data_IF_759784093996
#
_entry.id   IF_759784093996
#
_cell.length_a   1.000
_cell.length_b   1.000
_cell.length_c   1.000
_cell.angle_alpha   90.00
_cell.angle_beta   90.00
_cell.angle_gamma   90.00
#
_symmetry.space_group_name_H-M   'P 1'
#
loop_
_entity.id
_entity.type
_entity.pdbx_description
1 polymer ?
#
# COMPACT_ATOMS: atom_id res chain seq x y z
N UNK A 1 -46.42 -24.91 -78.35
CA UNK A 1 -47.11 -26.36 -77.46
C UNK A 1 -45.32 -26.68 -77.46
N UNK A 2 -44.25 -25.65 -77.03
CA UNK A 2 -43.59 -26.74 -75.44
C UNK A 2 -42.88 -27.74 -75.43
N UNK A 3 -41.02 -27.34 -75.51
CA UNK A 3 -39.99 -28.18 -74.84
C UNK A 3 -38.87 -27.51 -74.85
N UNK A 4 -38.39 -26.69 -73.89
CA UNK A 4 -37.07 -26.70 -73.80
C UNK A 4 -37.02 -25.89 -72.44
N UNK A 5 -36.39 -26.59 -71.66
CA UNK A 5 -35.88 -25.96 -70.21
C UNK A 5 -34.48 -25.69 -70.35
N UNK A 6 -34.04 -24.60 -70.44
CA UNK A 6 -33.11 -23.91 -69.76
C UNK A 6 -32.72 -23.51 -68.20
N UNK A 7 -32.13 -24.37 -67.53
CA UNK A 7 -31.40 -24.09 -66.17
C UNK A 7 -30.90 -22.85 -65.86
N UNK A 8 -31.44 -21.88 -65.63
CA UNK A 8 -30.34 -21.25 -64.44
C UNK A 8 -29.65 -21.31 -63.33
N UNK A 9 -28.24 -21.73 -63.86
CA UNK A 9 -27.29 -21.82 -63.04
C UNK A 9 -27.43 -20.77 -61.70
N UNK A 10 -27.02 -21.16 -60.49
CA UNK A 10 -26.70 -20.37 -59.25
C UNK A 10 -25.66 -20.20 -59.16
N UNK A 11 -25.29 -18.64 -58.80
CA UNK A 11 -24.10 -17.79 -58.71
C UNK A 11 -22.93 -18.64 -57.96
N UNK A 12 -21.57 -18.73 -58.65
CA UNK A 12 -20.46 -19.72 -58.48
C UNK A 12 -20.03 -18.67 -57.05
N UNK A 13 -20.50 -18.78 -55.92
CA UNK A 13 -19.43 -18.38 -54.77
C UNK A 13 -17.98 -18.70 -54.92
N UNK A 14 -17.47 -18.03 -55.10
CA UNK A 14 -15.65 -18.32 -55.27
C UNK A 14 -15.25 -18.34 -53.38
N UNK A 15 -14.68 -18.91 -53.20
CA UNK A 15 -13.68 -18.76 -51.72
C UNK A 15 -13.22 -17.65 -51.26
N UNK A 16 -12.58 -16.90 -52.41
CA UNK A 16 -12.24 -15.54 -52.35
C UNK A 16 -13.55 -14.74 -51.68
N UNK A 17 -14.39 -14.71 -52.59
CA UNK A 17 -15.49 -13.77 -51.54
C UNK A 17 -16.38 -13.87 -50.88
N UNK A 18 -15.88 -15.21 -50.22
CA UNK A 18 -16.88 -15.34 -48.35
C UNK A 18 -15.37 -15.37 -47.66
N UNK A 19 -14.38 -15.47 -47.94
CA UNK A 19 -13.18 -14.97 -46.80
C UNK A 19 -13.50 -13.45 -46.48
N UNK A 20 -13.41 -12.70 -47.91
CA UNK A 20 -13.62 -10.80 -47.91
C UNK A 20 -14.73 -10.62 -47.23
N UNK A 21 -16.21 -11.46 -47.13
CA UNK A 21 -17.31 -10.96 -46.35
C UNK A 21 -17.36 -11.33 -44.70
N UNK A 22 -16.71 -13.00 -44.64
CA UNK A 22 -16.25 -12.93 -42.90
C UNK A 22 -15.21 -12.59 -42.42
N UNK A 23 -13.97 -12.08 -43.16
CA UNK A 23 -12.95 -11.20 -41.89
C UNK A 23 -13.53 -9.57 -41.29
N UNK A 24 -14.45 -9.56 -42.47
CA UNK A 24 -15.14 -7.79 -41.95
C UNK A 24 -15.85 -8.02 -40.80
N UNK A 25 -16.64 -9.20 -40.95
CA UNK A 25 -17.47 -9.51 -39.89
C UNK A 25 -17.30 -9.91 -38.40
N UNK A 26 -16.46 -11.27 -38.86
CA UNK A 26 -16.03 -11.67 -37.78
C UNK A 26 -14.34 -10.90 -37.10
N UNK A 27 -13.96 -9.65 -37.46
CA UNK A 27 -12.73 -8.83 -37.28
C UNK A 27 -13.41 -8.13 -36.45
N UNK A 28 -14.66 -7.55 -36.40
CA UNK A 28 -14.88 -6.68 -35.82
C UNK A 28 -15.97 -7.48 -34.56
N UNK A 29 -16.93 -8.55 -34.89
CA UNK A 29 -17.33 -9.44 -33.70
C UNK A 29 -16.53 -9.95 -33.04
N UNK A 30 -14.93 -10.08 -33.40
CA UNK A 30 -13.94 -10.97 -32.18
C UNK A 30 -12.94 -10.00 -31.46
N UNK A 31 -13.12 -8.48 -32.23
CA UNK A 31 -12.93 -7.06 -31.44
C UNK A 31 -13.55 -6.82 -30.65
N UNK A 32 -14.82 -6.64 -30.66
CA UNK A 32 -15.93 -6.40 -30.18
C UNK A 32 -15.92 -7.40 -28.62
N UNK A 33 -15.44 -8.54 -28.54
CA UNK A 33 -15.56 -10.05 -28.08
C UNK A 33 -13.47 -9.87 -27.47
N UNK A 34 -13.15 -9.16 -27.89
CA UNK A 34 -11.55 -9.04 -26.97
C UNK A 34 -11.54 -7.72 -25.96
N UNK A 35 -12.50 -6.76 -26.59
CA UNK A 35 -12.39 -5.58 -25.84
C UNK A 35 -13.50 -5.64 -25.02
N UNK A 36 -14.67 -6.72 -25.15
CA UNK A 36 -15.66 -6.65 -23.77
C UNK A 36 -14.92 -6.15 -22.14
N UNK A 37 -13.79 -7.81 -21.76
CA UNK A 37 -13.46 -7.27 -20.70
C UNK A 37 -12.41 -5.97 -20.45
N UNK A 38 -12.07 -5.16 -21.91
CA UNK A 38 -11.82 -4.05 -21.43
C UNK A 38 -13.36 -2.84 -21.14
N UNK A 39 -14.18 -3.25 -22.39
CA UNK A 39 -15.27 -2.36 -21.89
C UNK A 39 -15.81 -2.89 -20.18
N UNK A 40 -15.49 -3.96 -20.03
CA UNK A 40 -15.97 -3.98 -18.23
C UNK A 40 -14.99 -4.08 -17.07
N UNK A 41 -13.50 -3.68 -17.85
CA UNK A 41 -12.71 -2.66 -17.06
C UNK A 41 -13.16 -1.27 -17.28
N UNK A 42 -13.21 -0.54 -17.79
CA UNK A 42 -13.69 1.10 -18.37
C UNK A 42 -14.89 1.22 -17.84
N UNK A 43 -15.93 0.13 -17.38
CA UNK A 43 -16.88 0.53 -16.59
C UNK A 43 -16.62 0.78 -15.17
N UNK A 44 -15.47 0.25 -14.89
CA UNK A 44 -15.33 0.37 -12.99
C UNK A 44 -13.97 1.56 -13.03
N UNK A 45 -13.49 1.91 -14.29
CA UNK A 45 -12.16 2.91 -14.21
C UNK A 45 -12.59 4.03 -15.25
N UNK A 46 -12.68 5.05 -14.65
CA UNK A 46 -13.13 6.75 -15.52
C UNK A 46 -11.89 6.21 -16.94
N UNK A 47 -12.45 7.15 -18.19
CA UNK A 47 -11.08 7.34 -18.53
C UNK A 47 -10.37 8.37 -18.44
N UNK A 48 -10.07 9.23 -17.39
CA UNK A 48 -9.15 10.10 -16.68
C UNK A 48 -8.36 9.12 -15.84
N UNK A 49 -8.83 8.07 -15.35
CA UNK A 49 -8.22 7.53 -14.29
C UNK A 49 -7.47 6.47 -15.42
N UNK A 50 -7.47 5.89 -16.51
CA UNK A 50 -7.00 5.05 -17.05
C UNK A 50 -6.03 5.84 -18.29
N UNK A 51 -6.06 6.94 -18.47
CA UNK A 51 -5.12 7.98 -19.20
C UNK A 51 -3.97 9.07 -17.30
N UNK A 52 -4.40 8.03 -16.73
CA UNK A 52 -3.44 8.98 -15.35
C UNK A 52 -2.35 8.30 -15.83
N UNK A 53 -1.26 9.62 -15.65
CA UNK A 53 -0.19 9.30 -15.55
C UNK A 53 0.67 8.71 -14.11
N UNK A 54 1.74 8.67 -14.35
CA UNK A 54 2.51 8.16 -12.91
C UNK A 54 2.52 9.78 -12.09
N UNK A 55 2.72 9.28 -11.12
CA UNK A 55 2.46 10.57 -10.16
C UNK A 55 3.59 11.71 -9.85
N UNK A 56 5.20 10.85 -10.57
CA UNK A 56 6.14 11.98 -10.49
C UNK A 56 6.31 12.41 -11.79
N UNK A 57 5.72 12.20 -12.77
CA UNK A 57 4.94 12.84 -14.22
C UNK A 57 4.10 13.54 -14.36
N UNK A 58 3.11 13.95 -13.51
CA UNK A 58 2.12 14.81 -13.10
C UNK A 58 2.40 16.24 -12.86
N UNK A 59 1.30 17.27 -13.46
CA UNK A 59 1.79 18.39 -13.09
C UNK A 59 1.06 18.95 -11.87
N UNK A 60 1.40 19.83 -11.16
CA UNK A 60 0.73 20.27 -9.72
C UNK A 60 -0.90 20.61 -10.41
N UNK A 61 -0.84 21.05 -11.67
CA UNK A 61 -2.45 21.49 -12.14
C UNK A 61 -3.01 19.97 -12.33
N UNK A 62 -2.61 18.84 -12.97
CA UNK A 62 -2.95 17.74 -12.84
C UNK A 62 -2.74 16.63 -11.68
N UNK A 63 -2.05 16.86 -10.74
CA UNK A 63 -2.77 16.30 -9.80
C UNK A 63 -3.43 16.71 -8.84
N UNK A 64 -3.83 18.05 -9.09
CA UNK A 64 -5.29 19.12 -7.97
C UNK A 64 -6.29 18.56 -8.65
N UNK A 65 -6.17 18.17 -10.20
CA UNK A 65 -7.65 17.51 -10.94
C UNK A 65 -7.33 15.94 -9.93
N UNK A 66 -6.56 15.12 -10.22
CA UNK A 66 -6.80 13.84 -9.50
C UNK A 66 -7.03 13.70 -8.03
N UNK A 67 -6.55 14.27 -7.17
CA UNK A 67 -6.85 14.72 -5.88
C UNK A 67 -8.30 15.25 -5.57
N UNK A 68 -8.70 16.37 -6.73
CA UNK A 68 -10.56 16.81 -6.27
C UNK A 68 -11.10 15.38 -6.93
N UNK A 69 -10.75 14.36 -8.15
CA UNK A 69 -11.44 13.56 -8.12
C UNK A 69 -11.71 12.42 -6.86
N UNK A 70 -10.47 12.00 -6.82
CA UNK A 70 -10.63 10.81 -5.36
C UNK A 70 -11.26 11.40 -3.79
N UNK A 71 -11.49 12.86 -3.79
CA UNK A 71 -12.24 13.25 -3.04
C UNK A 71 -13.82 13.28 -3.06
N UNK A 72 -14.38 13.48 -4.66
CA UNK A 72 -15.45 13.27 -4.89
C UNK A 72 -15.65 11.64 -4.96
N UNK A 73 -15.31 10.61 -5.25
CA UNK A 73 -15.07 9.23 -5.41
C UNK A 73 -14.95 8.97 -3.97
N UNK A 74 -14.20 9.62 -2.85
CA UNK A 74 -14.73 8.76 -1.68
C UNK A 74 -15.95 9.52 -1.01
N UNK A 75 -16.48 10.69 -1.50
CA UNK A 75 -17.65 10.89 -0.94
C UNK A 75 -19.08 10.02 -1.59
N UNK A 76 -18.64 9.75 -2.71
CA UNK A 76 -19.61 9.09 -3.60
C UNK A 76 -20.14 7.53 -3.17
N UNK A 77 -18.65 6.61 -2.61
CA UNK A 77 -18.58 5.44 -2.50
C UNK A 77 -18.56 5.00 -0.90
N UNK A 78 -18.23 6.21 -0.18
CA UNK A 78 -18.20 5.90 1.23
C UNK A 78 -18.56 6.90 2.20
N UNK A 79 -19.42 7.75 1.87
CA UNK A 79 -20.44 8.94 2.16
C UNK A 79 -19.77 9.59 3.07
N UNK A 80 -18.30 9.91 2.70
CA UNK A 80 -17.19 10.79 3.94
C UNK A 80 -17.14 11.91 2.61
N UNK A 81 -16.73 12.93 3.78
CA UNK A 81 -16.34 13.90 3.54
C UNK A 81 -14.54 14.01 3.90
N UNK A 82 -14.03 14.33 2.79
CA UNK A 82 -12.57 13.85 3.19
C UNK A 82 -11.43 15.45 2.72
N UNK A 83 -10.39 15.54 2.98
CA UNK A 83 -9.40 15.98 2.44
C UNK A 83 -7.97 15.51 1.85
N UNK A 84 -7.75 15.72 0.82
CA UNK A 84 -6.49 14.61 0.15
C UNK A 84 -5.08 15.44 0.09
N UNK A 85 -4.48 15.66 1.05
CA UNK A 85 -3.08 16.26 0.84
C UNK A 85 -1.85 15.97 0.11
N UNK A 86 -0.94 17.18 -0.78
CA UNK A 86 -0.16 16.26 -1.17
C UNK A 86 1.33 16.63 -0.52
N UNK A 87 1.38 15.74 0.57
CA UNK A 87 2.31 16.05 1.48
C UNK A 87 3.80 15.55 0.56
N UNK A 88 4.80 16.62 0.44
CA UNK A 88 5.97 16.60 -0.11
C UNK A 88 7.00 16.27 1.38
N UNK A 89 8.19 15.45 0.41
CA UNK A 89 9.02 15.25 1.24
C UNK A 89 9.85 16.49 2.23
N UNK A 90 10.17 15.99 3.28
CA UNK A 90 10.73 17.62 3.93
C UNK A 90 12.03 17.55 3.44
N UNK A 91 12.88 18.53 2.97
CA UNK A 91 13.75 18.78 2.95
C UNK A 91 15.02 18.55 4.31
N UNK A 92 16.51 18.14 3.90
CA UNK A 92 17.04 17.98 5.05
C UNK A 92 16.88 16.84 6.23
N UNK A 93 15.44 16.28 5.88
CA UNK A 93 15.37 15.04 7.11
C UNK A 93 15.52 13.96 6.94
N UNK A 94 15.49 13.30 7.43
CA UNK A 94 15.64 11.47 7.39
C UNK A 94 14.61 10.86 8.49
N UNK A 95 13.81 9.97 8.07
CA UNK A 95 12.66 9.46 9.16
C UNK A 95 13.33 8.15 9.60
N UNK A 96 13.48 8.36 11.11
CA UNK A 96 13.98 6.97 11.48
C UNK A 96 12.92 6.44 13.03
N UNK A 97 12.60 5.02 12.59
CA UNK A 97 12.06 4.80 14.27
C UNK A 97 12.37 4.04 14.80
N UNK A 98 12.38 3.88 16.02
CA UNK A 98 12.91 2.97 17.26
C UNK A 98 11.51 2.35 18.25
N UNK A 99 12.08 1.01 18.54
CA UNK A 99 11.42 0.27 19.26
C UNK A 99 11.92 -0.21 20.59
N UNK A 100 11.31 0.36 22.04
CA UNK A 100 12.13 0.10 23.08
C UNK A 100 11.07 -1.99 23.65
N UNK A 101 11.96 -2.61 23.36
CA UNK A 101 11.61 -3.82 23.73
C UNK A 101 11.48 -4.73 24.91
N UNK A 102 12.40 -3.57 25.86
CA UNK A 102 12.17 -3.79 27.56
C UNK A 102 11.19 -3.15 28.18
N UNK A 103 9.92 -2.28 27.50
CA UNK A 103 9.02 -1.75 28.05
C UNK A 103 7.80 -1.81 27.09
N UNK A 104 7.76 -2.64 25.93
CA UNK A 104 6.69 -3.27 25.12
C UNK A 104 5.66 -4.34 25.85
N UNK A 105 4.26 -3.81 25.88
CA UNK A 105 4.22 -5.07 26.95
C UNK A 105 2.71 -5.59 25.81
N UNK A 106 2.83 -5.67 24.74
CA UNK A 106 1.89 -6.34 23.88
C UNK A 106 0.56 -5.63 23.78
N UNK A 107 -0.19 -4.88 24.38
CA UNK A 107 -1.18 -4.50 24.67
C UNK A 107 -1.92 -4.16 23.13
N UNK A 108 -1.49 -4.28 22.18
CA UNK A 108 -1.99 -3.80 20.67
C UNK A 108 -2.73 -2.30 20.66
N UNK A 109 -2.85 -1.36 21.31
CA UNK A 109 -3.03 -0.24 21.24
C UNK A 109 -2.33 0.57 19.75
N UNK A 110 -1.39 0.58 19.58
CA UNK A 110 -0.40 0.79 18.23
C UNK A 110 -0.98 0.54 17.16
N UNK A 111 -1.85 -1.29 16.80
CA UNK A 111 -2.25 -1.49 16.10
C UNK A 111 -3.90 -1.17 15.46
N UNK A 112 -4.36 -0.61 16.26
CA UNK A 112 -5.59 -0.23 16.71
C UNK A 112 -5.87 1.28 16.11
N UNK A 113 -4.60 1.71 16.78
CA UNK A 113 -4.38 3.56 16.05
C UNK A 113 -3.85 3.11 14.46
N UNK A 114 -3.21 2.77 13.85
CA UNK A 114 -2.52 2.24 12.93
C UNK A 114 -3.81 2.10 11.92
N UNK A 115 -4.58 0.99 12.55
CA UNK A 115 -6.00 0.79 11.32
C UNK A 115 -6.72 1.85 11.36
N UNK A 116 -7.32 2.71 12.82
CA UNK A 116 -8.26 3.49 12.62
C UNK A 116 -7.30 4.97 11.90
N UNK A 117 -6.68 5.37 11.89
CA UNK A 117 -5.73 6.29 11.47
C UNK A 117 -5.63 6.17 9.99
N UNK A 118 -5.23 5.16 9.20
CA UNK A 118 -4.65 5.02 7.98
C UNK A 118 -5.65 4.03 7.20
N UNK A 119 -7.07 3.88 7.51
CA UNK A 119 -8.36 3.94 6.99
C UNK A 119 -8.22 2.16 6.37
N UNK A 120 -7.62 1.73 6.97
CA UNK A 120 -7.76 -0.15 7.20
C UNK A 120 -9.01 -0.57 6.92
N UNK A 121 -9.10 -1.48 5.92
CA UNK A 121 -10.28 -2.24 5.54
C UNK A 121 -10.86 -2.85 6.73
N UNK A 122 -11.80 -2.44 7.49
CA UNK A 122 -12.46 -3.33 8.60
C UNK A 122 -12.92 -4.59 8.33
N UNK A 123 -12.92 -5.08 7.34
CA UNK A 123 -13.77 -6.71 7.20
C UNK A 123 -12.62 -7.70 7.47
N UNK A 124 -11.27 -7.08 7.02
CA UNK A 124 -10.39 -8.00 7.09
C UNK A 124 -9.32 -8.13 8.42
N UNK A 125 -9.76 -6.74 8.98
CA UNK A 125 -8.98 -6.18 10.49
C UNK A 125 -7.29 -6.46 9.77
N UNK A 126 -6.90 -5.71 8.67
CA UNK A 126 -5.79 -6.37 8.31
C UNK A 126 -4.80 -4.78 8.93
N UNK A 127 -3.92 -5.08 9.40
CA UNK A 127 -2.89 -3.96 10.22
C UNK A 127 -1.77 -4.04 9.46
N UNK A 128 -0.73 -2.89 9.42
CA UNK A 128 0.77 -2.62 9.17
C UNK A 128 1.23 -2.90 10.46
N UNK A 129 1.10 -3.27 11.48
CA UNK A 129 1.64 -3.22 12.60
C UNK A 129 0.98 -4.97 13.15
N UNK A 130 2.00 -5.88 13.27
CA UNK A 130 2.17 -7.21 14.10
C UNK A 130 3.02 -7.34 15.07
N UNK A 131 2.11 -7.31 16.27
CA UNK A 131 3.11 -7.77 17.36
C UNK A 131 3.43 -9.03 17.68
N UNK A 132 4.48 -9.41 17.53
CA UNK A 132 4.87 -10.85 17.52
C UNK A 132 4.80 -10.97 19.72
N UNK A 133 4.66 -12.02 20.05
CA UNK A 133 4.81 -12.35 21.56
C UNK A 133 5.42 -13.60 21.38
N UNK A 134 7.10 -13.14 22.04
CA UNK A 134 8.45 -13.99 21.67
C UNK A 134 8.18 -14.67 23.36
N UNK A 135 9.02 -16.13 22.98
CA UNK A 135 9.73 -16.74 24.29
C UNK A 135 10.88 -15.74 24.58
N UNK A 136 11.05 -15.22 26.08
CA UNK A 136 12.04 -14.33 26.64
C UNK A 136 13.65 -15.75 26.26
N UNK A 137 14.49 -15.06 25.58
CA UNK A 137 15.89 -15.71 25.68
C UNK A 137 15.87 -16.47 23.96
N UNK A 138 15.12 -15.98 23.16
CA UNK A 138 15.38 -16.59 21.90
C UNK A 138 14.87 -15.05 21.15
N UNK A 139 15.55 -15.34 19.85
CA UNK A 139 14.87 -14.53 18.88
C UNK A 139 14.43 -14.99 17.40
N UNK A 140 14.41 -16.24 17.42
CA UNK A 140 13.57 -17.07 16.34
C UNK A 140 12.16 -16.62 15.94
N UNK A 141 11.97 -15.31 15.23
CA UNK A 141 10.50 -15.14 15.11
C UNK A 141 9.58 -16.62 14.40
N UNK A 142 10.26 -17.87 14.30
CA UNK A 142 8.90 -18.69 14.28
C UNK A 142 8.16 -19.00 15.29
N UNK A 143 9.10 -18.72 16.56
CA UNK A 143 7.86 -19.04 17.63
C UNK A 143 7.73 -18.11 18.37
N UNK A 144 7.37 -16.76 17.62
CA UNK A 144 6.50 -15.57 17.57
C UNK A 144 5.23 -16.14 17.17
N UNK A 145 4.22 -15.67 18.61
CA UNK A 145 2.34 -15.69 18.16
C UNK A 145 2.25 -14.28 17.86
N UNK A 146 1.35 -14.24 17.18
CA UNK A 146 0.44 -12.69 16.63
C UNK A 146 -0.83 -12.70 17.21
N UNK A 147 -1.83 -13.77 17.62
CA UNK A 147 -3.04 -14.25 17.53
C UNK A 147 -3.17 -15.09 18.91
N UNK A 148 -2.21 -14.02 20.78
CA UNK A 148 -2.55 -13.97 21.68
C UNK A 148 -3.82 -13.57 22.27
N UNK A 149 -4.68 -14.19 23.15
CA UNK A 149 -5.66 -13.51 23.38
C UNK A 149 -5.74 -13.65 25.20
N UNK A 150 -4.84 -13.68 25.47
CA UNK A 150 -4.79 -13.61 27.32
C UNK A 150 -4.08 -12.03 27.44
N UNK A 151 -4.42 -12.15 29.06
CA UNK A 151 -4.01 -10.76 29.45
C UNK A 151 -2.37 -10.68 29.33
N UNK A 152 -2.05 -9.27 28.97
CA UNK A 152 -0.73 -9.08 29.10
C UNK A 152 -0.04 -7.70 29.83
N UNK A 153 1.23 -7.71 30.04
CA UNK A 153 2.24 -8.40 29.65
C UNK A 153 2.38 -10.00 30.29
N UNK A 154 2.90 -11.29 29.44
CA UNK A 154 3.22 -12.63 30.26
C UNK A 154 4.90 -12.77 30.95
N UNK A 155 5.55 -12.83 32.20
CA UNK A 155 6.48 -12.56 32.67
C UNK A 155 7.55 -13.33 31.52
N UNK A 156 6.95 -14.56 30.87
CA UNK A 156 7.96 -15.47 30.16
C UNK A 156 7.96 -14.74 28.72
N UNK A 157 7.52 -13.69 28.34
CA UNK A 157 7.41 -13.46 26.79
C UNK A 157 8.18 -12.04 27.01
N UNK A 158 8.24 -11.51 26.08
CA UNK A 158 8.66 -10.37 25.44
C UNK A 158 7.86 -10.03 24.05
N UNK A 159 7.57 -8.73 23.94
CA UNK A 159 6.61 -8.27 22.70
C UNK A 159 7.81 -7.88 21.05
N UNK A 160 7.47 -7.88 20.20
CA UNK A 160 8.10 -7.55 19.20
C UNK A 160 7.72 -7.26 18.24
N UNK A 161 6.93 -5.97 17.89
CA UNK A 161 6.19 -5.27 16.93
C UNK A 161 6.89 -4.71 15.70
N UNK A 162 6.61 -5.87 14.78
CA UNK A 162 6.46 -5.96 13.17
C UNK A 162 6.10 -4.89 11.96
N UNK A 163 6.56 -4.25 11.53
CA UNK A 163 6.17 -3.28 10.60
C UNK A 163 6.44 -3.04 9.21
N UNK A 164 6.69 -2.13 8.60
CA UNK A 164 7.72 -1.59 7.38
C UNK A 164 8.46 -0.99 8.22
N UNK A 165 10.42 -1.26 7.94
CA UNK A 165 11.01 -0.96 8.24
C UNK A 165 11.86 0.18 7.35
N UNK A 166 10.53 0.59 6.65
CA UNK A 166 11.27 1.85 5.33
C UNK A 166 12.88 1.76 5.15
N UNK A 167 13.12 0.60 4.78
CA UNK A 167 14.69 0.06 3.75
C UNK A 167 15.73 1.31 2.91
N UNK A 168 16.78 1.71 3.36
CA UNK A 168 17.34 2.17 2.74
C UNK A 168 17.75 1.76 1.89
N UNK A 169 18.30 0.49 1.69
CA UNK A 169 18.03 -0.62 0.31
C UNK A 169 16.68 -0.91 -0.13
N UNK A 170 15.97 -0.67 -0.52
CA UNK A 170 14.59 -1.47 -0.77
C UNK A 170 14.40 -2.73 -1.41
N UNK A 171 14.33 -3.61 -1.08
CA UNK A 171 14.26 -4.54 -2.29
C UNK A 171 12.91 -4.85 -2.89
N UNK A 172 11.87 -4.41 -2.05
CA UNK A 172 10.56 -3.92 -2.66
C UNK A 172 10.41 -2.93 -3.66
N UNK A 173 11.11 -2.22 -3.70
CA UNK A 173 11.55 -0.77 -4.77
C UNK A 173 11.78 -1.69 -6.39
N UNK A 174 13.12 -2.25 -6.01
CA UNK A 174 13.85 -2.64 -6.93
C UNK A 174 12.92 -3.96 -7.90
N UNK A 175 12.05 -4.51 -7.41
CA UNK A 175 11.24 -5.66 -8.01
C UNK A 175 9.78 -5.02 -8.46
N UNK A 176 9.51 -3.46 -8.46
CA UNK A 176 8.13 -3.64 -9.03
C UNK A 176 8.33 -2.99 -10.14
N UNK A 177 7.81 -3.62 -11.12
CA UNK A 177 7.97 -3.76 -12.93
C UNK A 177 7.23 -2.55 -13.19
N UNK A 178 6.37 -1.66 -12.69
CA UNK A 178 5.89 -0.50 -12.94
C UNK A 178 6.46 0.47 -12.36
N UNK A 179 7.34 0.50 -11.25
CA UNK A 179 7.90 2.00 -10.66
C UNK A 179 6.87 2.35 -10.24
N UNK A 180 5.55 1.61 -9.65
CA UNK A 180 4.56 2.68 -8.72
C UNK A 180 4.71 2.42 -7.06
N UNK A 181 6.11 2.11 -6.68
CA UNK A 181 6.76 2.06 -5.19
C UNK A 181 8.57 2.72 -5.39
N UNK A 182 8.62 3.73 -4.58
CA UNK A 182 9.98 4.51 -4.63
C UNK A 182 10.37 5.12 -3.76
N UNK A 183 11.69 5.17 -3.35
CA UNK A 183 11.85 5.99 -2.04
C UNK A 183 12.11 7.47 -1.75
N UNK A 184 11.71 8.12 -1.43
CA UNK A 184 11.05 9.63 -1.13
C UNK A 184 12.28 10.03 -0.40
N UNK A 185 12.74 11.87 -0.27
CA UNK A 185 14.51 12.11 0.00
C UNK A 185 14.39 12.35 1.48
N UNK A 186 13.42 12.28 2.12
CA UNK A 186 13.12 11.90 3.57
C UNK A 186 12.87 10.51 4.24
N UNK A 187 13.63 9.73 3.49
CA UNK A 187 13.49 8.27 4.00
C UNK A 187 12.32 7.10 3.72
N UNK A 188 10.99 8.01 3.36
CA UNK A 188 9.88 7.35 3.55
C UNK A 188 9.82 6.46 2.25
N UNK A 189 9.98 5.25 2.05
CA UNK A 189 9.01 4.61 0.82
C UNK A 189 7.66 5.04 0.59
N UNK A 190 7.43 5.33 -0.48
CA UNK A 190 5.76 5.52 -0.74
C UNK A 190 5.29 4.16 -1.64
N UNK A 191 3.96 3.92 -2.30
CA UNK A 191 3.63 3.59 -3.51
C UNK A 191 2.15 4.25 -3.38
N UNK A 192 2.05 4.58 -5.05
CA UNK A 192 0.99 5.55 -5.67
C UNK A 192 -0.58 4.06 -5.62
N UNK A 193 -1.19 4.22 -4.94
CA UNK A 193 -1.86 3.12 -5.25
C UNK A 193 -2.52 3.55 -6.37
N UNK A 194 -2.70 4.40 -7.25
CA UNK A 194 -3.33 4.70 -8.64
C UNK A 194 -2.55 4.09 -9.91
N UNK A 195 -1.01 4.19 -9.40
CA UNK A 195 -0.33 3.17 -10.19
C UNK A 195 -0.34 1.95 -10.19
N UNK A 196 -0.36 1.31 -8.65
CA UNK A 196 0.25 -0.10 -8.38
C UNK A 196 -1.07 -0.88 -9.31
N UNK A 197 -0.06 -1.48 -10.11
CA UNK A 197 -0.72 -3.22 -10.84
C UNK A 197 -0.97 -4.28 -10.46
N UNK A 198 -0.70 -4.07 -8.81
CA UNK A 198 -0.96 -5.21 -8.40
C UNK A 198 -0.67 -6.70 -8.08
N UNK A 199 0.75 -6.91 -8.83
CA UNK A 199 1.31 -8.00 -9.21
C UNK A 199 2.15 -8.98 -8.02
N UNK A 200 2.48 -8.20 -6.99
CA UNK A 200 2.69 -8.51 -5.36
C UNK A 200 4.55 -9.06 -5.28
N UNK A 201 4.56 -8.43 -6.27
CA UNK A 201 6.47 -8.93 -6.23
C UNK A 201 6.90 -8.67 -4.98
N UNK A 202 6.50 -7.01 -4.88
CA UNK A 202 6.60 -6.09 -3.48
C UNK A 202 6.80 -6.90 -2.55
N UNK A 203 5.64 -7.76 -2.45
CA UNK A 203 4.98 -8.45 -1.12
C UNK A 203 6.21 -9.72 -1.05
N UNK A 204 6.55 -10.41 -1.74
CA UNK A 204 7.24 -11.96 -1.85
C UNK A 204 9.13 -11.00 -1.76
N UNK A 205 9.28 -9.64 -1.98
CA UNK A 205 10.50 -9.56 -1.99
C UNK A 205 11.02 -8.72 -0.40
N UNK A 206 9.68 -8.63 0.28
CA UNK A 206 9.56 -7.94 1.57
C UNK A 206 10.40 -8.98 2.59
N UNK A 207 11.10 -8.65 3.46
CA UNK A 207 11.40 -9.92 3.98
C UNK A 207 11.01 -9.67 5.95
N UNK A 208 10.32 -8.73 5.50
CA UNK A 208 9.85 -8.29 6.93
C UNK A 208 8.17 -8.89 7.25
N UNK A 209 7.63 -8.92 5.53
CA UNK A 209 6.21 -9.32 5.14
C UNK A 209 4.83 -8.02 5.86
N UNK A 210 5.73 -6.84 5.23
CA UNK A 210 5.27 -5.15 6.03
C UNK A 210 4.39 -4.60 4.94
N UNK A 211 3.88 -5.37 3.39
CA UNK A 211 3.51 -4.84 2.80
C UNK A 211 2.34 -5.75 2.84
N UNK A 212 0.57 -5.49 2.16
CA UNK A 212 -0.42 -6.01 2.72
C UNK A 212 -1.63 -5.81 0.93
N UNK A 213 -1.97 -6.86 0.80
CA UNK A 213 -2.59 -6.72 -0.64
C UNK A 213 -3.88 -6.27 -0.22
N UNK A 214 -4.77 -5.74 -1.11
CA UNK A 214 -6.41 -5.22 -1.03
C UNK A 214 -6.76 -6.46 -1.98
N UNK A 215 -7.43 -7.53 -1.59
CA UNK A 215 -8.28 -8.58 -1.77
C UNK A 215 -9.40 -8.41 -2.43
N UNK A 216 -10.20 -7.57 -1.87
CA UNK A 216 -11.35 -7.02 -2.21
C UNK A 216 -11.05 -5.58 -2.00
N UNK A 217 -13.01 -4.81 -1.93
CA UNK A 217 -13.14 -3.60 -2.45
C UNK A 217 -12.86 -3.06 -0.56
N UNK A 218 -12.17 -2.33 0.16
CA UNK A 218 -12.48 -2.28 1.58
C UNK A 218 -13.43 -1.45 2.12
N UNK A 219 -14.07 -1.96 3.04
CA UNK A 219 -15.41 -1.70 4.27
C UNK A 219 -14.76 -0.59 4.75
N UNK A 220 -14.88 0.51 5.03
CA UNK A 220 -14.61 1.56 6.16
C UNK A 220 -16.07 2.49 6.08
N UNK A 221 -16.87 2.02 7.50
CA UNK A 221 -18.03 3.19 8.14
C UNK A 221 -17.64 4.59 8.10
N UNK A 222 -18.81 5.58 7.26
CA UNK A 222 -18.40 6.98 7.05
C UNK A 222 -18.10 7.80 7.96
N UNK A 223 -18.40 7.19 8.91
CA UNK A 223 -18.04 8.14 10.86
C UNK A 223 -16.58 7.36 10.74
N UNK A 224 -16.29 6.53 10.71
CA UNK A 224 -14.73 6.01 11.55
C UNK A 224 -13.59 6.68 9.98
N UNK A 225 -14.15 7.25 9.00
CA UNK A 225 -13.11 7.51 7.55
C UNK A 225 -12.15 8.43 8.34
N UNK A 226 -11.09 8.90 8.14
CA UNK A 226 -10.10 9.71 8.42
C UNK A 226 -10.54 10.31 7.68
N UNK A 227 -10.92 11.61 7.74
CA UNK A 227 -11.23 13.20 6.80
C UNK A 227 -9.66 13.34 6.86
N UNK A 228 -8.65 13.52 7.50
CA UNK A 228 -7.14 14.03 6.89
C UNK A 228 -6.43 13.23 6.05
N UNK A 229 -6.37 13.34 4.87
CA UNK A 229 -5.98 12.57 4.16
C UNK A 229 -4.33 12.86 3.20
N UNK A 230 -3.78 11.97 2.21
CA UNK A 230 -2.49 12.29 1.64
C UNK A 230 -2.33 11.73 0.57
N UNK A 231 -2.08 11.59 -0.46
CA UNK A 231 -2.45 11.17 -1.69
C UNK A 231 -1.54 9.77 -1.65
N UNK A 232 -0.50 9.75 -1.33
CA UNK A 232 0.38 8.68 -1.12
C UNK A 232 0.61 8.21 0.58
N UNK A 233 -0.65 8.27 1.22
CA UNK A 233 -0.64 8.06 2.56
C UNK A 233 -1.84 7.05 2.98
N UNK A 234 -2.91 7.90 3.53
CA UNK A 234 -3.95 7.29 4.64
C UNK A 234 -5.00 6.71 4.03
N UNK A 235 -5.32 7.46 2.57
CA UNK A 235 -6.40 7.33 1.28
C UNK A 235 -7.42 5.97 1.50
N UNK A 236 -8.36 5.80 1.40
CA UNK A 236 -9.06 4.34 0.94
C UNK A 236 -8.29 3.76 0.16
N UNK A 237 -8.18 2.50 -0.27
CA UNK A 237 -7.01 1.91 -1.13
C UNK A 237 -8.22 1.18 -2.24
N UNK A 238 -8.11 1.64 -3.00
CA UNK A 238 -8.89 0.48 -4.15
C UNK A 238 -8.37 -1.16 -3.97
N UNK A 239 -9.42 -1.99 -4.37
CA UNK A 239 -9.16 -3.08 -4.83
C UNK A 239 -7.94 -3.68 -5.70
N UNK A 240 -7.05 -4.61 -5.36
CA UNK A 240 -6.06 -5.16 -6.22
C UNK A 240 -5.14 -4.28 -6.22
N UNK A 241 -4.62 -3.43 -5.05
CA UNK A 241 -3.62 -2.60 -4.79
C UNK A 241 -2.28 -3.20 -3.22
N UNK A 242 -1.00 -2.71 -3.41
CA UNK A 242 -0.76 -2.97 -2.28
C UNK A 242 -0.55 -2.11 -1.59
N UNK A 243 -0.32 -2.03 -0.16
CA UNK A 243 -0.39 -1.02 1.05
C UNK A 243 0.74 -1.04 1.77
N UNK A 244 1.22 -0.33 2.79
CA UNK A 244 2.23 -0.31 3.98
C UNK A 244 1.90 0.70 4.27
N UNK A 245 2.46 0.47 6.10
CA UNK A 245 3.03 1.38 6.59
C UNK A 245 3.89 2.66 5.98
N UNK A 246 3.10 4.08 6.00
CA UNK A 246 3.84 4.79 5.54
C UNK A 246 4.47 6.28 6.40
N UNK A 247 4.93 5.68 8.12
CA UNK A 247 4.86 6.48 8.65
C UNK A 247 4.14 7.54 9.15
N UNK A 248 3.05 7.27 8.71
CA UNK A 248 1.95 8.35 8.80
C UNK A 248 2.43 9.56 8.15
N UNK A 249 3.04 9.64 6.87
CA UNK A 249 3.23 10.92 6.09
C UNK A 249 2.30 12.18 6.42
N UNK A 250 1.14 11.73 6.13
CA UNK A 250 0.38 13.05 6.23
C UNK A 250 0.35 13.51 7.40
N UNK A 251 0.79 13.02 8.93
CA UNK A 251 0.96 13.46 10.12
C UNK A 251 2.35 13.97 10.11
N UNK A 252 3.44 13.01 9.72
CA UNK A 252 4.52 13.49 9.80
C UNK A 252 5.42 14.38 9.20
N UNK A 253 5.15 14.36 8.07
CA UNK A 253 5.48 15.86 6.98
C UNK A 253 4.75 17.30 7.53
N UNK A 254 3.81 17.07 8.35
CA UNK A 254 3.08 18.17 8.91
C UNK A 254 3.47 18.85 10.09
N UNK A 255 4.50 17.59 10.88
CA UNK A 255 4.87 17.83 12.29
C UNK A 255 4.24 17.38 13.55
N UNK A 256 3.79 16.28 12.91
CA UNK A 256 2.91 15.36 14.30
C UNK A 256 3.54 13.71 13.70
N UNK A 257 3.21 13.57 15.66
CA UNK A 257 3.76 12.13 15.18
C UNK A 257 2.91 11.07 14.50
N UNK A 258 4.01 10.19 14.46
CA UNK A 258 2.55 8.61 13.99
C UNK A 258 1.84 8.30 15.07
N UNK A 259 0.32 8.10 14.45
CA UNK A 259 -0.78 7.49 15.51
C UNK A 259 -0.06 6.44 16.36
N UNK A 260 0.34 5.39 16.19
CA UNK A 260 1.13 4.25 16.34
C UNK A 260 1.80 4.51 17.29
N UNK A 261 2.78 5.95 17.71
CA UNK A 261 3.27 5.69 18.40
C UNK A 261 2.42 6.73 19.89
N UNK A 262 1.76 8.00 19.51
CA UNK A 262 0.84 8.78 20.36
C UNK A 262 0.05 7.89 20.78
N UNK A 263 -0.50 6.69 20.49
CA UNK A 263 -1.46 5.16 20.87
C UNK A 263 -0.64 4.73 22.07
N UNK A 264 0.48 4.69 21.92
CA UNK A 264 1.71 3.85 23.31
C UNK A 264 1.50 4.06 24.09
N UNK A 265 0.54 3.41 25.28
CA UNK A 265 0.45 3.76 26.72
C UNK A 265 2.06 3.40 27.46
N UNK A 266 2.79 2.52 26.83
CA UNK A 266 4.41 2.47 28.09
C UNK A 266 5.48 3.18 27.10
N UNK A 267 5.13 4.07 25.91
CA UNK A 267 5.99 4.96 25.24
C UNK A 267 6.91 4.65 24.92
N UNK A 268 7.18 2.75 24.35
CA UNK A 268 7.75 1.72 23.63
C UNK A 268 8.33 2.46 22.25
N UNK A 269 7.86 3.81 21.51
CA UNK A 269 7.61 4.07 20.40
C UNK A 269 8.57 5.34 20.17
N UNK A 270 9.87 5.42 19.95
CA UNK A 270 10.25 6.18 19.19
C UNK A 270 10.60 6.56 17.65
N UNK A 271 9.94 8.20 17.37
CA UNK A 271 10.36 8.21 15.88
C UNK A 271 11.07 10.14 16.00
N UNK A 272 11.70 9.82 14.91
CA UNK A 272 12.12 11.36 14.79
C UNK A 272 13.14 11.46 13.40
N UNK A 273 13.74 12.57 12.90
CA UNK A 273 14.56 12.92 12.51
C UNK A 273 16.25 12.21 12.77
N UNK A 274 16.68 11.35 12.23
CA UNK A 274 17.99 11.24 12.55
C UNK A 274 19.38 12.14 11.97
N UNK A 275 18.77 12.94 11.07
CA UNK A 275 20.01 13.92 10.84
C UNK A 275 19.83 15.32 11.37
N UNK A 276 18.94 15.41 12.64
CA UNK A 276 18.93 16.29 13.76
C UNK A 276 19.71 15.87 14.49
N UNK A 277 20.98 16.65 15.12
CA UNK A 277 21.81 16.58 16.64
C UNK A 277 20.81 16.52 17.64
N UNK A 278 19.80 16.93 18.03
CA UNK A 278 18.86 17.24 18.95
C UNK A 278 17.81 16.24 19.31
N UNK A 279 17.38 15.55 17.76
CA UNK A 279 16.39 14.78 17.98
C UNK A 279 16.61 13.55 19.12
N UNK A 280 15.53 12.80 19.70
CA UNK A 280 15.77 11.91 21.00
C UNK A 280 16.16 10.78 20.32
N UNK A 281 15.87 10.46 18.72
CA UNK A 281 16.17 9.42 18.08
C UNK A 281 17.52 9.20 17.85
N UNK A 282 18.03 10.38 17.63
CA UNK A 282 19.67 10.53 17.38
C UNK A 282 20.71 10.33 18.68
N UNK A 283 19.91 10.35 19.47
CA UNK A 283 20.47 10.49 21.23
C UNK A 283 20.10 8.91 21.46
N UNK A 284 19.39 8.44 21.66
CA UNK A 284 19.26 6.86 21.26
C UNK A 284 19.82 5.88 20.90
N UNK A 285 19.91 6.01 19.18
CA UNK A 285 20.61 5.68 18.62
C UNK A 285 22.97 5.08 18.97
N UNK A 286 22.63 6.23 19.39
CA UNK A 286 24.36 6.70 20.07
C UNK A 286 24.43 6.08 21.45
N UNK A 287 22.95 6.03 22.14
CA UNK A 287 23.63 5.77 23.96
C UNK A 287 22.81 4.23 24.10
N UNK A 288 22.13 3.88 23.20
CA UNK A 288 21.48 2.46 23.92
C UNK A 288 21.66 1.29 23.39
N UNK A 289 21.71 0.27 23.16
CA UNK A 289 22.27 -0.87 22.44
C UNK A 289 20.96 -1.38 21.44
N UNK A 290 21.51 -1.56 20.15
CA UNK A 290 20.40 -1.30 19.17
C UNK A 290 20.57 -2.47 18.58
N UNK A 291 19.64 -3.34 18.36
CA UNK A 291 19.09 -4.62 17.46
C UNK A 291 18.16 -3.86 16.08
N UNK A 292 19.16 -4.35 14.72
CA UNK A 292 18.36 -4.67 13.22
C UNK A 292 17.95 -5.85 12.98
N UNK A 293 17.07 -5.46 12.74
CA UNK A 293 15.90 -6.81 12.22
C UNK A 293 16.28 -7.33 11.40
N UNK A 294 16.78 -8.31 10.86
CA UNK A 294 17.67 -9.29 9.68
C UNK A 294 18.48 -8.72 8.80
N UNK A 295 19.55 -7.88 10.28
CA UNK A 295 20.69 -7.15 9.46
C UNK A 295 21.42 -7.51 7.86
N UNK A 296 21.55 -9.16 8.23
CA UNK A 296 22.34 -9.75 7.62
C UNK A 296 21.76 -9.85 5.82
N UNK A 297 20.50 -9.08 6.14
CA UNK A 297 20.07 -9.17 4.60
C UNK A 297 20.55 -7.89 3.76
N UNK A 298 21.32 -7.19 3.87
CA UNK A 298 21.30 -5.96 3.97
C UNK A 298 21.08 -4.87 3.11
N UNK A 299 19.15 -4.75 3.85
CA UNK A 299 18.32 -3.85 2.87
C UNK A 299 18.77 -2.41 4.09
N UNK A 300 19.69 -2.49 4.77
CA UNK A 300 19.44 -1.72 5.94
C UNK A 300 18.56 -0.46 6.21
N UNK A 301 17.61 -0.91 7.25
CA UNK A 301 16.54 -0.45 7.97
C UNK A 301 16.62 0.40 8.70
N UNK A 302 15.94 1.52 8.39
CA UNK A 302 15.71 2.67 8.57
C UNK A 302 14.34 3.07 10.21
N UNK A 303 14.74 1.37 10.57
CA UNK A 303 14.22 0.94 12.00
C UNK A 303 14.55 0.01 12.87
N UNK A 304 14.68 0.69 13.82
CA UNK A 304 15.29 0.07 15.14
C UNK A 304 14.64 -0.28 16.55
N UNK A 305 15.50 -1.28 17.01
CA UNK A 305 14.76 -2.25 18.13
C UNK A 305 15.58 -2.01 19.18
N UNK A 306 15.45 -1.79 20.47
CA UNK A 306 16.55 -1.33 21.71
C UNK A 306 16.20 -1.94 22.69
N UNK A 307 16.88 -2.23 23.99
CA UNK A 307 16.63 -2.70 25.20
C UNK A 307 17.07 -1.59 26.13
N UNK A 308 16.61 -1.42 27.21
CA UNK A 308 16.81 -0.36 28.33
C UNK A 308 17.55 -1.51 29.49
N UNK A 309 18.66 -1.00 29.84
CA UNK A 309 19.85 -1.31 30.39
C UNK A 309 19.33 -2.27 31.84
#
# INVERSE_FOLDING_TARGET
MSESQLKKSLPIVTRRTAVKGGFATLGAAAFVGAISPLRHAAKETSAAEFMQQHYQELSDEDKRKVIARLEEETKEEYGADVTIGDDRPVPGTKFVYAINLSVCNGNGKCVEACHKENNHDRSTNQSYIRVLEMPKGTMDMEQGNTTYTHTVPDDGKFYLPVQCQQCDEPPCVDVCPVQATWKEEDGIVVVDYNWCIGCRYCEAACPYHARRFNWKKPEVPAEEVNPDQSYLSNRIRPQGVVEKCTYCLHRTRRGRLPACLEACPTGARVFGNILDPKSNIRWLLENKRVYVLKEELGTKPAFFYFFDK
#
